data_IF_352151820078
#
_entry.id   IF_352151820078
#
_cell.length_a   1.000
_cell.length_b   1.000
_cell.length_c   1.000
_cell.angle_alpha   90.00
_cell.angle_beta   90.00
_cell.angle_gamma   90.00
#
_symmetry.space_group_name_H-M   'P 1'
#
loop_
_entity.id
_entity.type
_entity.pdbx_description
1 polymer ?
#
# COMPACT_ATOMS: atom_id res chain seq x y z
N UNK A 1 14.99 21.01 14.35
CA UNK A 1 14.09 20.12 14.71
C UNK A 1 14.52 18.97 14.58
N UNK A 2 13.59 18.28 14.55
CA UNK A 2 13.26 16.64 14.52
C UNK A 2 12.65 16.47 13.44
N UNK A 3 11.88 17.24 13.61
CA UNK A 3 11.19 17.12 12.16
C UNK A 3 11.94 16.91 10.34
N UNK A 4 12.79 17.69 10.46
CA UNK A 4 14.00 17.64 9.66
C UNK A 4 14.63 16.57 9.50
N UNK A 5 14.90 16.13 10.66
CA UNK A 5 15.90 14.79 11.30
C UNK A 5 15.38 13.65 10.68
N UNK A 6 13.89 13.51 10.72
CA UNK A 6 13.08 12.34 10.68
C UNK A 6 13.02 12.67 9.00
N UNK A 7 12.55 13.31 8.48
CA UNK A 7 12.88 13.87 7.07
C UNK A 7 14.08 12.84 6.57
N UNK A 8 15.34 13.24 6.75
CA UNK A 8 16.12 12.54 6.07
C UNK A 8 16.55 11.26 6.52
N UNK A 9 15.50 10.62 8.05
CA UNK A 9 15.78 9.22 7.71
C UNK A 9 14.89 8.36 7.66
N UNK A 10 13.72 9.06 6.82
CA UNK A 10 12.44 8.68 6.29
C UNK A 10 13.01 7.58 5.15
N UNK A 11 12.25 6.15 5.17
CA UNK A 11 12.24 6.02 3.54
C UNK A 11 11.57 6.35 2.63
N UNK A 12 11.73 6.35 1.39
CA UNK A 12 11.10 6.45 0.41
C UNK A 12 10.15 5.33 0.13
N UNK A 13 8.41 5.58 -0.60
CA UNK A 13 7.41 4.89 -0.37
C UNK A 13 8.24 3.73 -1.59
N UNK A 14 7.87 2.11 -1.67
CA UNK A 14 8.11 1.54 -3.14
C UNK A 14 7.16 0.61 -3.13
N UNK A 15 6.77 0.61 -3.86
CA UNK A 15 5.40 -0.38 -4.03
C UNK A 15 5.25 -1.07 -5.11
N UNK A 16 5.30 -2.67 -4.97
CA UNK A 16 5.36 -3.78 -6.21
C UNK A 16 3.88 -4.49 -5.60
N UNK A 17 3.90 -4.90 -6.88
CA UNK A 17 2.84 -6.26 -7.21
C UNK A 17 2.69 -7.38 -8.11
N UNK A 18 1.67 -8.13 -7.77
CA UNK A 18 1.97 -9.27 -8.58
C UNK A 18 0.72 -10.07 -8.26
N UNK A 19 0.23 -10.79 -9.58
CA UNK A 19 -0.75 -11.64 -9.43
C UNK A 19 -0.95 -12.84 -8.86
N UNK A 20 -1.75 -13.52 -8.02
CA UNK A 20 -2.03 -14.41 -6.78
C UNK A 20 -3.16 -15.53 -7.61
N UNK A 21 -2.68 -16.21 -8.55
CA UNK A 21 -3.21 -16.80 -9.79
C UNK A 21 -4.18 -17.92 -8.65
N UNK A 22 -3.51 -18.19 -7.33
CA UNK A 22 -4.63 -19.00 -6.50
C UNK A 22 -6.07 -18.70 -6.16
N UNK A 23 -5.67 -17.30 -5.74
CA UNK A 23 -6.73 -17.02 -5.20
C UNK A 23 -7.96 -15.53 -5.85
N UNK A 24 -6.83 -15.31 -6.93
CA UNK A 24 -7.19 -14.31 -8.12
C UNK A 24 -7.63 -12.83 -7.59
N UNK A 25 -6.47 -12.96 -7.02
CA UNK A 25 -6.20 -11.21 -6.33
C UNK A 25 -5.00 -10.67 -6.68
N UNK A 26 -4.88 -9.36 -6.76
CA UNK A 26 -4.10 -8.79 -6.85
C UNK A 26 -3.04 -8.50 -5.09
N UNK A 27 -1.75 -9.02 -5.35
CA UNK A 27 -0.67 -9.08 -4.04
C UNK A 27 -0.25 -7.35 -4.11
N UNK A 28 -0.65 -6.47 -3.61
CA UNK A 28 -0.04 -5.39 -3.77
C UNK A 28 0.71 -5.03 -2.00
N UNK A 29 2.53 -4.76 -2.23
CA UNK A 29 3.23 -4.91 -1.12
C UNK A 29 3.72 -3.57 -1.02
N UNK A 30 3.50 -3.05 0.00
CA UNK A 30 4.06 -1.26 0.55
C UNK A 30 5.08 -1.24 1.26
N UNK A 31 5.86 -1.10 0.82
CA UNK A 31 7.46 -0.75 1.84
C UNK A 31 7.78 0.77 1.71
N UNK A 32 7.13 1.15 3.30
CA UNK A 32 7.45 2.48 3.52
C UNK A 32 7.63 3.03 4.92
N UNK A 33 8.15 4.42 5.46
CA UNK A 33 8.60 4.26 6.59
C UNK A 33 7.08 3.88 8.12
N UNK A 34 7.82 3.50 8.47
CA UNK A 34 6.12 3.44 9.79
C UNK A 34 5.26 4.55 9.82
N UNK A 35 4.57 4.83 10.38
CA UNK A 35 3.66 6.00 11.19
C UNK A 35 2.46 5.89 11.71
N UNK A 36 2.08 6.22 12.92
CA UNK A 36 0.79 6.44 13.30
C UNK A 36 -0.06 6.50 11.98
N UNK A 37 -1.35 5.41 12.46
CA UNK A 37 -2.26 5.37 11.41
C UNK A 37 -2.10 5.00 9.88
N UNK A 38 -0.89 4.30 9.91
CA UNK A 38 -0.34 4.23 8.53
C UNK A 38 -1.32 3.30 7.91
N UNK A 39 -1.82 2.08 8.41
CA UNK A 39 -2.70 1.38 7.77
C UNK A 39 -4.18 2.32 7.27
N UNK A 40 -4.62 3.00 8.55
CA UNK A 40 -6.04 4.08 8.00
C UNK A 40 -5.71 4.70 6.72
N UNK A 41 -4.92 5.04 6.59
CA UNK A 41 -4.11 6.19 5.63
C UNK A 41 -4.74 4.71 4.01
N UNK A 42 -3.76 3.78 3.95
CA UNK A 42 -3.75 3.02 3.11
C UNK A 42 -5.22 2.60 2.85
N UNK A 43 -5.91 1.98 4.05
CA UNK A 43 -6.98 1.64 3.69
C UNK A 43 -8.23 2.40 3.17
N UNK A 44 -8.12 3.52 3.57
CA UNK A 44 -9.30 4.71 3.53
C UNK A 44 -9.18 4.63 1.40
N UNK A 45 -7.55 4.67 0.99
CA UNK A 45 -7.23 4.73 -0.59
C UNK A 45 -8.00 3.78 -1.02
N UNK A 46 -7.87 2.53 -0.67
CA UNK A 46 -8.63 1.45 -1.15
C UNK A 46 -10.33 2.10 -1.14
N UNK A 47 -10.49 2.20 -0.02
CA UNK A 47 -12.07 2.60 -0.30
C UNK A 47 -11.93 3.62 -1.56
N UNK A 48 -11.51 4.83 -1.21
CA UNK A 48 -11.87 5.53 -2.00
C UNK A 48 -11.91 5.37 -4.01
N UNK A 49 -10.98 4.12 -3.85
CA UNK A 49 -10.38 4.06 -5.46
C UNK A 49 -11.50 2.82 -5.64
N UNK A 50 -12.26 2.12 -4.95
CA UNK A 50 -13.33 0.82 -5.10
C UNK A 50 -12.35 0.09 -5.09
N UNK A 51 -11.68 -0.79 -4.51
CA UNK A 51 -10.60 -1.22 -4.24
C UNK A 51 -10.94 -2.75 -2.84
N UNK A 52 -10.97 -3.72 -3.31
CA UNK A 52 -11.94 -4.25 -2.52
C UNK A 52 -10.80 -4.96 -1.58
N UNK A 53 -10.00 -5.31 0.04
CA UNK A 53 -9.39 -5.99 0.50
C UNK A 53 -9.89 -7.05 1.39
N UNK A 54 -9.22 -8.58 0.49
CA UNK A 54 -9.27 -9.61 0.85
C UNK A 54 -8.58 -9.55 2.02
N UNK A 55 -7.35 -9.30 2.36
CA UNK A 55 -6.46 -9.51 3.59
C UNK A 55 -5.43 -8.78 3.37
N UNK A 56 -4.57 -8.64 4.66
CA UNK A 56 -3.35 -8.32 5.16
C UNK A 56 -2.39 -8.97 5.53
N UNK A 57 -1.01 -8.55 5.43
CA UNK A 57 0.15 -9.15 5.75
C UNK A 57 0.41 -8.09 6.43
N UNK A 58 1.12 -7.58 8.00
CA UNK A 58 1.03 -6.45 8.37
C UNK A 58 2.50 -6.76 9.09
N UNK A 59 3.58 -6.10 8.30
CA UNK A 59 5.41 -6.41 9.15
C UNK A 59 5.96 -5.17 9.43
N UNK A 60 6.61 -5.11 10.91
CA UNK A 60 7.10 -3.77 10.89
C UNK A 60 8.22 -4.14 11.47
N UNK A 61 9.60 -3.87 10.75
CA UNK A 61 10.94 -3.69 11.72
C UNK A 61 12.13 -2.32 11.43
N UNK A 62 11.88 -2.39 12.72
CA UNK A 62 12.67 -1.14 13.69
C UNK A 62 11.78 0.03 12.66
N UNK A 63 11.81 0.52 12.09
CA UNK A 63 10.79 2.25 11.48
C UNK A 63 10.28 2.19 10.27
N UNK A 64 10.31 0.64 9.96
CA UNK A 64 10.05 0.40 8.50
C UNK A 64 8.94 -0.81 8.19
N UNK A 65 7.70 -0.54 8.01
CA UNK A 65 6.62 -1.37 7.53
C UNK A 65 6.76 -2.01 5.98
N UNK A 66 6.37 -3.13 6.03
CA UNK A 66 6.23 -3.84 5.00
C UNK A 66 4.93 -4.43 4.98
N UNK A 67 3.93 -3.69 3.79
CA UNK A 67 2.95 -4.58 4.17
C UNK A 67 2.09 -4.79 3.10
N UNK A 68 1.71 -6.45 2.75
CA UNK A 68 1.20 -6.96 1.76
C UNK A 68 0.06 -6.95 1.72
N UNK A 69 -1.22 -6.82 0.88
CA UNK A 69 -2.52 -6.97 0.66
C UNK A 69 -2.81 -7.71 -0.37
N UNK A 70 -3.94 -8.12 -0.30
CA UNK A 70 -4.78 -8.98 -1.23
C UNK A 70 -6.23 -8.24 -1.87
N UNK A 71 -5.74 -7.76 -3.08
CA UNK A 71 -6.97 -7.10 -3.42
C UNK A 71 -7.76 -7.38 -4.71
N UNK A 72 -8.74 -7.20 -4.88
CA UNK A 72 -9.09 -7.14 -6.16
C UNK A 72 -10.53 -5.99 -6.50
N UNK A 73 -10.91 -6.02 -7.58
CA UNK A 73 -11.82 -5.10 -7.91
C UNK A 73 -13.12 -5.62 -7.03
N UNK A 74 -14.42 -4.93 -7.89
CA UNK A 74 -15.94 -5.25 -7.01
C UNK A 74 -16.04 -6.41 -7.77
N UNK A 75 -16.07 -6.60 -8.90
CA UNK A 75 -16.19 -8.24 -9.35
C UNK A 75 -15.40 -9.43 -8.61
N UNK A 76 -14.39 -9.21 -8.01
CA UNK A 76 -13.43 -10.38 -7.79
C UNK A 76 -12.58 -10.77 -8.62
N UNK A 77 -12.22 -9.37 -9.21
CA UNK A 77 -11.11 -10.01 -10.34
C UNK A 77 -9.86 -8.97 -10.18
N UNK A 78 -8.40 -9.58 -10.08
CA UNK A 78 -7.64 -8.98 -10.06
C UNK A 78 -7.90 -7.40 -10.47
N UNK A 79 -7.16 -6.61 -9.60
CA UNK A 79 -7.10 -5.37 -10.65
C UNK A 79 -6.24 -5.36 -11.95
N UNK A 80 -6.76 -4.84 -12.97
CA UNK A 80 -6.26 -4.18 -14.18
C UNK A 80 -5.22 -2.93 -14.02
N UNK A 81 -4.20 -3.20 -15.06
CA UNK A 81 -2.84 -2.13 -15.20
C UNK A 81 -3.36 -0.20 -14.90
N UNK A 82 -4.09 -0.53 -15.33
CA UNK A 82 -4.53 1.20 -15.32
C UNK A 82 -4.98 1.54 -13.99
N UNK A 83 -6.05 0.33 -13.31
CA UNK A 83 -6.26 0.15 -11.68
C UNK A 83 -4.76 0.44 -10.95
N UNK A 84 -4.06 -0.20 -10.90
CA UNK A 84 -2.80 -0.50 -10.19
C UNK A 84 -1.79 0.66 -10.53
N UNK A 85 -1.77 1.01 -11.52
CA UNK A 85 -0.96 2.16 -12.23
C UNK A 85 -1.61 3.69 -11.20
N UNK A 86 -2.56 4.02 -11.27
CA UNK A 86 -3.63 4.82 -10.44
C UNK A 86 -3.50 3.91 -8.98
N UNK A 87 -3.79 3.62 -8.56
CA UNK A 87 -3.69 3.11 -6.91
C UNK A 87 -2.14 3.52 -6.16
N UNK A 88 -1.33 2.65 -6.96
CA UNK A 88 -0.41 3.28 -6.73
C UNK A 88 0.38 4.42 -6.57
N UNK A 89 0.21 5.38 -7.84
CA UNK A 89 0.46 6.74 -7.70
C UNK A 89 -0.22 7.78 -6.65
N UNK A 90 -1.42 7.10 -6.44
CA UNK A 90 -2.17 7.53 -4.90
C UNK A 90 -1.53 7.09 -3.86
N UNK A 91 -1.36 6.03 -3.56
CA UNK A 91 -0.89 5.65 -2.26
C UNK A 91 0.63 6.87 -1.94
N UNK A 92 1.46 6.33 -3.12
CA UNK A 92 2.86 7.28 -2.82
C UNK A 92 2.53 8.77 -2.79
N UNK A 93 1.40 9.32 -3.13
CA UNK A 93 1.48 10.55 -3.10
C UNK A 93 0.79 10.96 -1.63
N UNK A 94 0.65 10.35 -1.24
CA UNK A 94 -0.46 10.25 0.42
C UNK A 94 0.81 9.46 1.17
N UNK A 95 1.96 8.70 1.06
CA UNK A 95 2.51 8.12 1.83
C UNK A 95 3.91 9.16 2.03
N UNK A 96 4.08 9.79 0.43
CA UNK A 96 5.55 10.56 0.56
C UNK A 96 5.49 12.04 0.77
N UNK A 97 4.31 12.40 1.26
CA UNK A 97 4.37 13.57 0.74
C UNK A 97 5.02 14.81 2.23
#
# INVERSE_FOLDING_TARGET
RLSRQQKSFNKATEISHQINKVTQTTELTVVTSDRPGLLSIISNTFRREAVRLHGARVVTEGAVARDTFLLSDYDDNPLDNDAIEKLTGILMSELDD
#
